data_IF_621057429743
#
_entry.id   IF_621057429743
#
_cell.length_a   1.000
_cell.length_b   1.000
_cell.length_c   1.000
_cell.angle_alpha   90.00
_cell.angle_beta   90.00
_cell.angle_gamma   90.00
#
_symmetry.space_group_name_H-M   'P 1'
#
loop_
_entity.id
_entity.type
_entity.pdbx_description
1 polymer ?
#
# COMPACT_ATOMS: atom_id res chain seq x y z
N UNK A 1 -4.25 -29.17 -23.30
CA UNK A 1 -6.21 -28.65 -22.33
C UNK A 1 -5.88 -29.01 -20.89
N UNK A 2 -5.62 -28.31 -20.06
CA UNK A 2 -6.05 -28.49 -18.53
C UNK A 2 -6.65 -27.66 -18.22
N UNK A 3 -8.14 -28.00 -17.40
CA UNK A 3 -9.27 -26.98 -17.21
C UNK A 3 -8.72 -26.66 -15.61
N UNK A 4 -8.49 -25.26 -15.36
CA UNK A 4 -8.65 -24.52 -14.47
C UNK A 4 -9.95 -24.34 -13.82
N UNK A 5 -10.41 -25.52 -12.75
CA UNK A 5 -11.90 -24.94 -11.91
C UNK A 5 -11.63 -23.89 -10.82
N UNK A 6 -12.13 -22.73 -11.13
CA UNK A 6 -12.72 -21.36 -9.93
C UNK A 6 -13.40 -22.23 -8.90
N UNK A 7 -13.14 -22.15 -7.39
CA UNK A 7 -14.07 -23.03 -6.46
C UNK A 7 -14.58 -21.26 -6.23
N UNK A 8 -15.52 -21.12 -6.52
CA UNK A 8 -16.39 -19.45 -5.80
C UNK A 8 -17.28 -20.37 -4.86
N UNK A 9 -16.68 -19.64 -3.49
CA UNK A 9 -17.34 -20.13 -2.19
C UNK A 9 -18.04 -18.51 -1.99
N UNK A 10 -19.10 -18.71 -2.61
CA UNK A 10 -20.75 -17.90 -2.13
C UNK A 10 -20.95 -17.95 -0.69
N UNK A 11 -21.08 -17.12 0.42
CA UNK A 11 -21.60 -17.08 1.72
C UNK A 11 -22.40 -15.70 1.39
N UNK A 12 -23.56 -16.11 1.87
CA UNK A 12 -24.99 -15.77 1.57
C UNK A 12 -25.37 -15.59 3.53
N UNK A 13 -25.65 -13.29 3.73
CA UNK A 13 -25.80 -13.19 4.78
C UNK A 13 -26.97 -12.77 4.70
N UNK A 14 -28.40 -13.06 4.99
CA UNK A 14 -29.44 -12.89 5.12
C UNK A 14 -29.58 -11.57 6.13
N UNK A 15 -29.99 -10.50 5.65
CA UNK A 15 -30.77 -9.34 6.17
C UNK A 15 -32.28 -9.36 6.82
N UNK A 16 -32.14 -9.29 8.15
CA UNK A 16 -33.34 -9.04 8.68
C UNK A 16 -33.85 -7.17 8.94
N UNK A 17 -34.89 -7.25 8.61
CA UNK A 17 -35.80 -5.76 8.71
C UNK A 17 -36.31 -6.28 10.07
N UNK A 18 -35.96 -5.14 10.87
CA UNK A 18 -37.60 -4.10 11.90
C UNK A 18 -37.82 -3.15 12.16
N UNK A 19 -38.90 -2.59 11.64
CA UNK A 19 -39.14 -1.59 11.83
C UNK A 19 -39.39 -0.92 13.08
N UNK A 20 -39.48 0.02 13.81
CA UNK A 20 -40.76 0.96 14.44
C UNK A 20 -40.51 1.95 14.74
N UNK A 21 -41.30 3.01 14.52
CA UNK A 21 -41.79 4.53 14.99
C UNK A 21 -41.41 5.27 16.21
N UNK A 22 -41.86 6.55 15.11
CA UNK A 22 -41.13 7.81 16.06
C UNK A 22 -42.13 8.20 17.06
N UNK A 23 -41.79 9.16 17.59
CA UNK A 23 -42.11 9.94 18.51
C UNK A 23 -41.57 11.19 18.85
N UNK A 24 -41.90 12.55 18.55
CA UNK A 24 -41.86 13.71 18.54
C UNK A 24 -41.55 14.26 19.95
N UNK A 25 -40.64 15.19 20.53
CA UNK A 25 -41.34 15.98 21.89
C UNK A 25 -39.80 17.16 22.15
N UNK A 26 -40.19 18.82 21.62
CA UNK A 26 -39.42 19.87 22.11
C UNK A 26 -38.34 20.14 23.28
N UNK A 27 -38.09 21.44 22.25
CA UNK A 27 -37.49 22.32 22.73
C UNK A 27 -36.74 22.10 23.83
N UNK A 28 -35.43 22.49 24.10
CA UNK A 28 -34.63 23.90 24.71
C UNK A 28 -33.59 24.21 24.35
N UNK A 29 -33.05 25.10 24.17
CA UNK A 29 -31.54 26.20 23.93
C UNK A 29 -30.67 25.99 24.99
N UNK A 30 -29.78 25.43 24.48
CA UNK A 30 -28.68 25.95 25.92
C UNK A 30 -27.47 26.06 24.86
N UNK A 31 -26.85 27.32 24.91
CA UNK A 31 -25.59 27.34 23.71
C UNK A 31 -24.17 26.84 25.10
N UNK A 32 -23.57 26.36 24.38
CA UNK A 32 -22.27 25.96 24.76
C UNK A 32 -21.57 25.82 23.92
N UNK A 33 -20.24 26.31 23.89
CA UNK A 33 -19.31 26.42 22.97
C UNK A 33 -18.43 24.52 23.00
N UNK A 34 -18.79 24.23 21.94
CA UNK A 34 -18.14 22.56 21.57
C UNK A 34 -17.16 23.00 20.82
N UNK A 35 -15.78 22.68 20.69
CA UNK A 35 -14.70 23.41 19.25
C UNK A 35 -14.70 21.98 18.57
N UNK A 36 -15.38 22.05 17.33
CA UNK A 36 -15.60 20.94 16.83
C UNK A 36 -14.16 20.61 15.82
N UNK A 37 -13.29 20.10 16.63
CA UNK A 37 -12.53 19.29 16.05
C UNK A 37 -12.83 18.05 14.66
N UNK A 38 -13.47 18.21 13.65
CA UNK A 38 -13.23 17.84 12.51
C UNK A 38 -12.25 17.66 12.21
N UNK A 39 -10.93 16.62 12.32
CA UNK A 39 -10.01 15.44 11.92
C UNK A 39 -10.35 15.41 10.80
N UNK A 40 -10.01 16.72 10.09
CA UNK A 40 -9.84 16.67 8.03
C UNK A 40 -8.42 15.97 8.44
N UNK A 41 -8.33 14.29 7.98
CA UNK A 41 -7.10 14.07 7.87
C UNK A 41 -6.31 14.63 6.30
N UNK A 42 -5.95 15.92 6.64
CA UNK A 42 -4.68 16.46 5.39
C UNK A 42 -3.84 15.21 4.91
N UNK A 43 -4.50 14.42 4.00
CA UNK A 43 -3.28 14.03 3.19
C UNK A 43 -2.19 14.98 2.57
N UNK A 44 -1.52 15.11 3.21
CA UNK A 44 -0.48 15.78 3.10
C UNK A 44 0.40 15.04 2.24
N UNK A 45 0.81 14.64 0.76
CA UNK A 45 1.35 14.19 0.48
C UNK A 45 2.87 14.04 0.55
N UNK A 46 3.14 12.52 1.34
CA UNK A 46 4.37 12.86 2.22
C UNK A 46 5.61 12.68 0.89
N UNK A 47 6.18 14.05 1.25
CA UNK A 47 7.39 14.28 0.49
C UNK A 47 8.53 12.93 1.33
N UNK A 48 8.57 12.30 0.36
CA UNK A 48 9.67 11.21 0.78
C UNK A 48 10.89 10.90 0.75
N UNK A 49 11.39 11.96 0.06
CA UNK A 49 12.34 13.07 -0.07
C UNK A 49 13.23 13.24 1.51
N UNK A 50 12.31 12.95 2.43
CA UNK A 50 12.84 14.04 4.00
C UNK A 50 12.77 12.88 4.85
N UNK A 51 11.87 11.66 4.59
CA UNK A 51 12.48 10.05 5.26
C UNK A 51 13.30 10.04 6.13
N UNK A 52 13.19 10.16 7.41
CA UNK A 52 14.52 9.38 8.79
C UNK A 52 14.09 8.31 9.07
N UNK A 53 15.17 7.12 9.72
CA UNK A 53 15.16 6.14 10.29
C UNK A 53 14.74 6.14 12.28
N UNK A 54 13.41 5.79 12.26
CA UNK A 54 13.33 5.73 13.61
C UNK A 54 14.18 5.01 14.11
N UNK A 55 14.44 6.28 15.53
CA UNK A 55 15.55 6.24 16.72
C UNK A 55 15.66 4.28 17.21
N UNK A 56 16.74 4.28 16.98
CA UNK A 56 16.94 2.28 17.22
C UNK A 56 16.54 1.78 16.59
N UNK A 57 15.87 1.89 15.07
CA UNK A 57 15.05 1.05 14.17
C UNK A 57 16.48 -0.07 13.87
N UNK A 58 17.45 -0.16 13.36
CA UNK A 58 18.68 -0.76 13.10
C UNK A 58 19.14 -1.79 14.18
N UNK A 59 18.60 -1.74 15.52
CA UNK A 59 19.01 -2.60 16.60
C UNK A 59 17.71 -3.72 17.11
N UNK A 60 16.63 -2.98 16.15
CA UNK A 60 14.31 -3.28 16.10
C UNK A 60 15.05 -5.11 15.70
N UNK A 61 13.83 -5.69 16.15
CA UNK A 61 13.43 -7.22 15.69
C UNK A 61 13.64 -7.10 13.69
N UNK A 62 14.38 -7.82 13.03
CA UNK A 62 13.87 -7.51 11.69
C UNK A 62 12.85 -7.68 11.34
N UNK A 63 11.68 -8.72 11.87
CA UNK A 63 10.82 -8.92 11.21
C UNK A 63 9.93 -7.38 11.67
N UNK A 64 10.16 -6.80 12.60
CA UNK A 64 9.73 -5.24 13.22
C UNK A 64 9.94 -4.31 12.23
N UNK A 65 11.16 -4.55 11.63
CA UNK A 65 11.83 -3.59 10.65
C UNK A 65 11.10 -3.11 9.40
N UNK A 66 11.24 -4.90 8.93
CA UNK A 66 10.19 -5.32 7.82
C UNK A 66 8.86 -4.53 7.97
N UNK A 67 7.85 -4.84 8.89
CA UNK A 67 6.91 -4.38 9.03
C UNK A 67 6.41 -2.99 8.42
N UNK A 68 7.05 -2.28 9.53
CA UNK A 68 7.19 -0.85 9.53
C UNK A 68 8.03 -0.47 8.49
N UNK A 69 8.79 -0.49 7.88
CA UNK A 69 9.33 -0.11 6.58
C UNK A 69 8.68 -0.39 5.01
N UNK A 70 7.59 -1.73 5.20
CA UNK A 70 7.59 -2.10 3.88
C UNK A 70 5.87 -1.54 3.88
N UNK A 71 4.99 -1.31 5.51
CA UNK A 71 4.28 -0.26 5.20
C UNK A 71 4.35 0.78 4.69
N UNK A 72 5.08 1.97 4.83
CA UNK A 72 5.46 3.24 4.38
C UNK A 72 6.39 3.15 2.60
N UNK A 73 6.51 2.22 2.32
CA UNK A 73 7.25 1.44 1.17
C UNK A 73 5.48 1.53 -0.08
N UNK A 74 4.63 0.68 1.03
CA UNK A 74 3.55 0.35 0.09
C UNK A 74 2.70 1.44 -0.40
N UNK A 75 2.48 2.83 0.58
CA UNK A 75 2.06 3.59 0.78
C UNK A 75 2.72 4.49 -0.17
N UNK A 76 3.74 4.46 -0.73
CA UNK A 76 4.54 5.06 -2.25
C UNK A 76 3.70 4.79 -3.34
N UNK A 77 3.69 3.69 -3.23
CA UNK A 77 2.82 2.62 -4.36
C UNK A 77 1.61 3.41 -5.09
N UNK A 78 0.83 3.28 -3.67
CA UNK A 78 -0.77 3.79 -3.40
C UNK A 78 -0.75 4.98 -3.80
N UNK A 79 0.25 5.72 -3.38
CA UNK A 79 0.09 7.81 -3.84
C UNK A 79 0.28 7.76 -4.81
N UNK A 80 1.21 6.56 -5.38
CA UNK A 80 1.29 6.94 -7.41
C UNK A 80 0.51 6.33 -7.91
N UNK A 81 -0.33 5.40 -7.43
CA UNK A 81 -1.25 4.25 -8.49
C UNK A 81 -2.98 5.33 -8.03
N UNK A 82 -3.19 6.00 -7.26
CA UNK A 82 -4.17 6.87 -7.17
C UNK A 82 -4.10 7.83 -8.45
N UNK A 83 -3.21 8.57 -8.75
CA UNK A 83 -2.95 9.25 -10.11
C UNK A 83 -3.21 8.49 -11.24
N UNK A 84 -3.66 7.59 -11.34
CA UNK A 84 -3.61 6.50 -12.94
C UNK A 84 -4.86 6.89 -13.39
N UNK A 85 -6.48 6.50 -12.79
CA UNK A 85 -7.70 6.59 -13.27
C UNK A 85 -7.57 7.79 -14.04
N UNK A 86 -7.03 8.77 -13.56
CA UNK A 86 -7.83 10.35 -14.09
C UNK A 86 -6.69 10.41 -15.17
N UNK A 87 -5.28 10.04 -14.97
CA UNK A 87 -4.28 10.38 -16.07
C UNK A 87 -3.87 9.54 -17.06
N UNK A 88 -3.57 8.47 -16.59
CA UNK A 88 -3.30 7.35 -17.88
C UNK A 88 -4.15 7.28 -19.08
N UNK A 89 -3.14 7.01 -20.15
CA UNK A 89 -4.00 6.65 -21.73
C UNK A 89 -4.47 5.35 -21.86
N UNK A 90 -3.30 4.09 -21.22
CA UNK A 90 -3.78 2.60 -21.37
C UNK A 90 -4.50 2.08 -20.35
N UNK A 91 -5.76 1.54 -20.61
CA UNK A 91 -6.54 0.95 -19.97
C UNK A 91 -6.00 -0.19 -19.08
N UNK A 92 -4.97 -0.98 -19.45
CA UNK A 92 -3.59 -1.99 -19.00
C UNK A 92 -2.99 -1.31 -17.43
N UNK A 93 -2.76 -0.21 -17.95
CA UNK A 93 -2.12 0.56 -16.51
C UNK A 93 -3.21 1.25 -15.56
N UNK A 94 -4.49 1.66 -16.24
CA UNK A 94 -5.30 1.68 -15.01
C UNK A 94 -5.78 0.56 -14.02
N UNK A 95 -5.82 -0.50 -15.45
CA UNK A 95 -6.16 -2.02 -14.21
C UNK A 95 -5.24 -2.17 -13.39
N UNK A 96 -3.95 -2.04 -14.25
CA UNK A 96 -2.90 -2.26 -12.96
C UNK A 96 -2.72 -1.62 -11.32
N UNK A 97 -2.80 -0.43 -11.74
CA UNK A 97 -2.58 0.71 -10.60
C UNK A 97 -3.80 0.40 -9.71
N UNK A 98 -4.92 0.10 -10.06
CA UNK A 98 -6.41 -0.30 -9.41
C UNK A 98 -6.20 -2.05 -8.88
N UNK A 99 -5.49 -2.71 -8.88
CA UNK A 99 -4.86 -4.15 -8.58
C UNK A 99 -4.06 -3.27 -7.68
N UNK A 100 -3.04 -2.74 -7.52
CA UNK A 100 -2.06 -2.17 -6.70
C UNK A 100 -2.56 -1.83 -5.64
N UNK A 101 -3.59 -0.97 -5.51
CA UNK A 101 -4.38 -0.02 -4.92
C UNK A 101 -4.81 -0.79 -3.90
N UNK A 102 -6.06 -1.99 -4.39
CA UNK A 102 -6.58 -3.43 -3.75
C UNK A 102 -5.22 -4.26 -2.67
N UNK A 103 -4.64 -4.69 -3.37
CA UNK A 103 -3.63 -5.31 -3.01
C UNK A 103 -2.52 -4.94 -2.21
N UNK A 104 -1.92 -3.67 -2.34
CA UNK A 104 -0.80 -3.20 -1.31
C UNK A 104 -1.99 -2.64 0.06
N UNK A 105 -3.10 -2.42 -0.61
CA UNK A 105 -3.60 -1.76 1.01
C UNK A 105 -4.27 -2.84 1.75
N UNK A 106 -4.48 -4.45 1.20
CA UNK A 106 -4.23 -5.33 1.92
C UNK A 106 -3.39 -5.98 2.56
N UNK A 107 -2.36 -5.98 1.69
CA UNK A 107 -0.68 -6.45 2.55
C UNK A 107 -0.65 -5.25 3.50
N UNK A 108 -0.83 -3.94 3.55
CA UNK A 108 -0.45 -3.15 4.81
C UNK A 108 -1.73 -3.76 5.78
N UNK A 109 -2.83 -3.81 5.36
CA UNK A 109 -3.78 -3.94 7.11
C UNK A 109 -3.09 -5.78 7.27
N UNK A 110 -2.73 -6.37 6.85
CA UNK A 110 -2.17 -7.43 7.24
C UNK A 110 -1.05 -7.25 7.92
N UNK A 111 0.10 -6.63 7.34
CA UNK A 111 1.16 -6.14 8.15
C UNK A 111 0.90 -5.49 10.03
N UNK A 112 0.13 -4.62 9.59
CA UNK A 112 -0.93 -3.97 10.71
C UNK A 112 -1.06 -5.39 12.29
N UNK A 113 -1.82 -5.89 11.24
CA UNK A 113 -2.10 -7.18 12.17
C UNK A 113 -1.34 -8.09 13.10
N UNK A 114 -0.31 -8.19 12.09
CA UNK A 114 0.83 -9.27 12.42
C UNK A 114 1.63 -8.57 13.66
N UNK A 115 1.86 -6.74 12.72
CA UNK A 115 2.63 -6.16 13.76
C UNK A 115 2.16 -6.09 15.06
N UNK A 116 0.77 -5.88 15.58
CA UNK A 116 -0.13 -5.95 16.83
C UNK A 116 0.06 -7.20 17.64
N UNK A 117 0.37 -8.16 16.33
CA UNK A 117 0.13 -9.93 17.14
C UNK A 117 1.82 -9.87 17.59
N UNK A 118 2.88 -9.83 16.96
CA UNK A 118 4.23 -10.07 17.49
C UNK A 118 4.47 -8.58 18.31
N UNK A 119 4.42 -7.69 18.43
CA UNK A 119 5.30 -6.19 18.48
C UNK A 119 4.68 -5.50 19.28
N UNK A 120 2.87 -5.62 19.76
CA UNK A 120 2.51 -4.95 20.33
C UNK A 120 3.00 -3.20 20.25
N UNK A 121 3.00 -2.73 21.42
CA UNK A 121 3.27 -1.57 22.19
C UNK A 121 4.90 -1.27 21.48
N UNK A 122 6.06 -2.07 20.97
CA UNK A 122 7.00 -1.85 20.84
C UNK A 122 7.23 -0.75 19.90
N UNK A 123 7.77 0.21 20.08
CA UNK A 123 8.18 1.60 19.02
C UNK A 123 8.20 1.10 17.62
N UNK A 124 8.08 2.30 17.05
CA UNK A 124 8.04 2.25 15.35
C UNK A 124 9.69 1.72 14.73
N UNK A 125 10.09 0.98 14.33
CA UNK A 125 11.49 0.26 13.74
C UNK A 125 11.21 0.27 11.94
N UNK A 126 11.04 1.82 11.91
CA UNK A 126 11.07 2.30 10.54
C UNK A 126 12.43 2.38 10.18
N UNK A 127 13.12 1.65 9.02
CA UNK A 127 14.59 1.82 8.80
C UNK A 127 14.55 1.99 7.18
N UNK A 128 15.44 2.86 7.24
CA UNK A 128 15.86 3.70 5.58
C UNK A 128 16.48 2.73 5.01
N UNK A 129 17.66 2.20 6.07
CA UNK A 129 18.69 1.48 5.35
C UNK A 129 18.37 0.17 5.34
N UNK A 130 17.21 -0.45 5.49
CA UNK A 130 16.51 -2.20 5.28
C UNK A 130 17.05 -2.06 3.75
N UNK A 131 17.34 -3.22 3.54
CA UNK A 131 18.02 -4.02 2.44
C UNK A 131 17.02 -3.63 1.09
N UNK A 132 16.93 -2.33 0.24
CA UNK A 132 15.69 -2.81 -0.69
C UNK A 132 14.80 -1.04 -0.55
N UNK A 133 15.08 -0.76 0.60
CA UNK A 133 14.03 0.57 0.84
C UNK A 133 14.60 1.70 0.32
N UNK A 134 15.75 2.18 0.43
CA UNK A 134 16.43 2.68 -0.41
C UNK A 134 16.49 3.40 -1.81
N UNK A 135 16.92 2.05 -2.31
CA UNK A 135 16.55 1.84 -3.89
C UNK A 135 15.32 1.64 -4.34
N UNK A 136 14.41 1.27 -4.15
CA UNK A 136 13.00 1.28 -4.17
C UNK A 136 11.78 2.58 -4.13
N UNK A 137 12.91 3.51 -3.48
CA UNK A 137 12.33 4.71 -3.48
C UNK A 137 12.72 6.01 -3.86
N UNK A 138 14.34 5.30 -4.35
CA UNK A 138 14.96 6.40 -4.85
C UNK A 138 14.45 6.90 -6.59
N UNK A 139 14.47 7.65 -7.02
CA UNK A 139 13.47 8.20 -8.23
C UNK A 139 11.77 8.64 -8.47
N UNK A 140 11.22 8.41 -7.19
CA UNK A 140 9.83 8.23 -6.66
C UNK A 140 10.00 10.54 -6.68
N UNK A 141 9.18 10.56 -7.81
CA UNK A 141 8.86 12.36 -8.34
C UNK A 141 6.89 11.81 -8.42
N UNK A 142 6.25 11.74 -7.22
CA UNK A 142 5.18 12.69 -7.57
C UNK A 142 4.41 13.70 -8.11
N UNK A 143 5.16 14.33 -7.96
CA UNK A 143 5.20 15.80 -8.40
C UNK A 143 5.12 15.77 -9.77
N UNK A 144 6.56 15.01 -10.55
CA UNK A 144 6.55 14.89 -12.32
C UNK A 144 5.34 14.23 -12.44
N UNK A 145 4.56 12.78 -11.93
CA UNK A 145 3.79 12.31 -12.28
C UNK A 145 2.04 13.18 -12.03
N UNK A 146 2.22 13.95 -11.01
CA UNK A 146 1.07 14.80 -11.34
C UNK A 146 0.76 16.17 -12.08
N UNK A 147 2.18 16.11 -13.11
CA UNK A 147 2.18 17.10 -14.09
C UNK A 147 2.27 16.47 -15.48
N UNK A 148 2.07 15.18 -15.42
CA UNK A 148 1.85 14.29 -17.00
C UNK A 148 0.41 14.05 -16.78
N UNK A 149 0.18 13.20 -18.67
CA UNK A 149 -0.97 12.88 -18.62
C UNK A 149 -0.81 12.10 -19.94
N UNK A 150 -1.94 11.06 -20.47
CA UNK A 150 -1.51 10.61 -21.47
C UNK A 150 -0.46 9.43 -21.47
N UNK A 151 0.17 9.09 -22.56
CA UNK A 151 1.34 8.33 -22.82
C UNK A 151 2.35 8.64 -21.80
N UNK A 152 2.74 9.77 -21.73
CA UNK A 152 3.75 10.38 -21.17
C UNK A 152 3.65 10.28 -19.55
N UNK A 153 2.84 9.93 -19.28
CA UNK A 153 1.97 9.44 -17.75
C UNK A 153 2.49 8.22 -17.41
N UNK A 154 1.91 7.27 -18.07
CA UNK A 154 2.23 5.58 -18.68
C UNK A 154 3.53 5.70 -18.38
N UNK A 155 4.40 5.84 -19.20
CA UNK A 155 5.96 6.01 -19.43
C UNK A 155 6.56 6.24 -17.95
N UNK A 156 6.23 7.70 -17.36
CA UNK A 156 6.95 7.35 -16.65
C UNK A 156 6.06 6.87 -15.35
N UNK A 157 5.23 6.64 -14.80
CA UNK A 157 4.89 6.11 -14.20
C UNK A 157 5.24 4.38 -14.14
N UNK A 158 5.69 3.84 -15.05
CA UNK A 158 6.15 2.23 -15.37
C UNK A 158 7.70 2.82 -14.91
N UNK A 159 8.31 3.54 -15.29
CA UNK A 159 9.84 3.87 -14.87
C UNK A 159 9.98 4.65 -13.37
N UNK A 160 8.92 4.44 -12.52
CA UNK A 160 9.54 4.79 -11.43
C UNK A 160 8.78 3.52 -10.31
N UNK A 161 7.74 3.07 -10.90
CA UNK A 161 7.38 1.50 -10.23
C UNK A 161 8.05 1.07 -10.32
N UNK A 162 8.52 0.05 -11.61
CA UNK A 162 9.33 -0.85 -11.84
C UNK A 162 10.84 -0.98 -10.27
N UNK A 163 11.45 0.15 -10.66
CA UNK A 163 12.51 -0.07 -9.36
C UNK A 163 11.93 0.18 -7.65
N UNK A 164 10.69 0.96 -7.67
CA UNK A 164 9.95 0.94 -6.88
C UNK A 164 9.80 -0.91 -6.27
N UNK A 165 9.33 -1.46 -7.28
CA UNK A 165 8.70 -2.91 -7.09
C UNK A 165 9.98 -3.86 -6.87
N UNK A 166 11.02 -3.15 -7.70
CA UNK A 166 12.43 -4.14 -7.16
C UNK A 166 12.60 -3.99 -5.48
N UNK A 167 12.62 -2.49 -4.93
CA UNK A 167 12.72 -2.47 -3.65
C UNK A 167 12.07 -3.47 -2.95
N UNK A 168 10.88 -3.53 -2.97
CA UNK A 168 10.18 -3.93 -2.09
C UNK A 168 10.17 -5.61 -2.31
N UNK A 169 10.72 -6.46 -3.61
CA UNK A 169 11.21 -7.72 -3.59
C UNK A 169 12.67 -7.75 -2.64
N UNK A 170 13.51 -7.28 -2.70
CA UNK A 170 14.69 -7.09 -2.36
C UNK A 170 14.37 -7.53 -0.77
N UNK A 171 13.45 -6.35 0.07
CA UNK A 171 13.11 -6.49 1.24
C UNK A 171 12.38 -7.68 1.71
N UNK A 172 11.47 -8.22 0.67
CA UNK A 172 10.74 -9.32 1.09
C UNK A 172 11.93 -10.83 1.35
N UNK A 173 12.52 -10.59 0.24
CA UNK A 173 13.67 -11.58 0.20
C UNK A 173 14.82 -11.37 1.20
N UNK A 174 14.80 -10.40 1.76
CA UNK A 174 15.78 -10.03 2.95
C UNK A 174 14.74 -10.65 3.95
N UNK A 175 13.72 -10.34 4.44
CA UNK A 175 13.17 -10.81 5.25
C UNK A 175 12.83 -12.34 5.22
N UNK A 176 12.40 -13.07 3.99
CA UNK A 176 12.78 -14.37 3.50
C UNK A 176 13.11 -15.51 4.29
N UNK A 177 14.96 -14.85 4.46
CA UNK A 177 15.77 -15.51 4.73
C UNK A 177 16.17 -15.41 6.18
N UNK A 178 15.22 -14.47 7.06
CA UNK A 178 15.61 -14.54 7.93
C UNK A 178 14.71 -14.66 9.02
N UNK A 179 13.45 -14.42 9.10
CA UNK A 179 12.08 -14.05 9.27
C UNK A 179 12.12 -15.90 10.03
N UNK A 180 11.73 -16.04 11.74
CA UNK A 180 11.47 -16.68 12.32
C UNK A 180 9.85 -17.18 12.43
N UNK A 181 8.91 -16.15 12.06
CA UNK A 181 7.37 -16.55 12.12
C UNK A 181 6.92 -16.85 10.71
N UNK A 182 6.12 -17.93 10.52
CA UNK A 182 6.00 -18.56 9.17
C UNK A 182 4.94 -18.01 8.33
N UNK A 183 3.75 -17.11 9.10
CA UNK A 183 2.88 -16.83 8.37
C UNK A 183 3.93 -14.96 7.81
N UNK A 184 5.08 -14.61 8.64
CA UNK A 184 6.07 -13.67 7.50
C UNK A 184 6.96 -14.11 6.48
N UNK A 185 6.90 -15.25 6.72
CA UNK A 185 7.89 -15.81 5.42
C UNK A 185 6.46 -16.03 4.08
N UNK A 186 5.48 -16.43 4.61
CA UNK A 186 4.49 -16.72 3.32
C UNK A 186 4.21 -15.40 2.91
N UNK A 187 3.66 -14.46 3.87
CA UNK A 187 3.24 -13.00 3.12
C UNK A 187 4.56 -12.06 2.28
N UNK A 188 5.92 -12.62 2.59
CA UNK A 188 7.01 -12.22 1.76
C UNK A 188 7.01 -12.87 0.89
N UNK A 189 7.04 -14.25 0.37
CA UNK A 189 6.50 -14.65 -0.72
C UNK A 189 5.69 -14.46 -1.83
N UNK A 190 4.41 -14.47 -0.92
CA UNK A 190 3.34 -13.53 -2.01
C UNK A 190 3.61 -12.04 -2.56
N UNK A 191 4.74 -11.05 -2.35
CA UNK A 191 4.59 -9.71 -2.25
C UNK A 191 5.94 -10.56 -3.44
N UNK A 192 6.87 -10.95 -3.07
CA UNK A 192 7.58 -11.16 -4.45
C UNK A 192 7.19 -11.74 -5.53
N UNK A 193 6.49 -12.71 -5.17
CA UNK A 193 5.63 -13.51 -6.59
C UNK A 193 4.90 -12.04 -7.18
N UNK A 194 4.19 -11.54 -6.57
CA UNK A 194 2.89 -10.44 -7.15
C UNK A 194 3.95 -9.44 -7.76
N UNK A 195 4.96 -9.21 -7.07
CA UNK A 195 5.62 -7.96 -7.49
C UNK A 195 6.78 -8.13 -8.87
N UNK A 196 6.98 -9.38 -8.69
CA UNK A 196 7.76 -10.08 -9.99
C UNK A 196 7.08 -9.86 -11.26
N UNK A 197 5.91 -10.30 -11.40
CA UNK A 197 4.85 -10.63 -12.23
C UNK A 197 4.66 -9.08 -12.61
N UNK A 198 4.20 -8.43 -11.84
CA UNK A 198 3.88 -6.91 -12.17
C UNK A 198 5.05 -5.99 -12.78
N UNK A 199 6.26 -6.50 -12.54
CA UNK A 199 7.64 -5.47 -13.10
C UNK A 199 8.14 -6.22 -14.43
N UNK A 200 7.87 -7.97 -15.26
CA UNK A 200 7.73 -8.10 -15.92
C UNK A 200 7.15 -7.57 -16.77
N UNK A 201 5.69 -7.61 -16.71
CA UNK A 201 4.58 -7.15 -17.04
C UNK A 201 4.72 -5.51 -17.53
N UNK A 202 5.03 -4.48 -16.89
CA UNK A 202 5.24 -3.25 -17.01
C UNK A 202 6.65 -2.97 -17.40
N UNK A 203 7.76 -4.09 -17.80
CA UNK A 203 8.34 -4.10 -18.50
C UNK A 203 8.66 -4.04 -19.89
N UNK A 204 7.44 -4.97 -20.62
CA UNK A 204 6.93 -5.30 -21.39
C UNK A 204 6.27 -4.39 -22.83
N UNK A 205 5.48 -4.08 -21.19
CA UNK A 205 5.03 -2.21 -21.98
C UNK A 205 5.74 -1.38 -22.13
N UNK A 206 6.63 -1.43 -21.17
CA UNK A 206 7.54 0.12 -21.66
C UNK A 206 8.57 0.16 -22.94
N UNK A 207 8.69 -1.15 -23.41
CA UNK A 207 9.27 -1.51 -24.63
C UNK A 207 8.17 -1.52 -25.88
N UNK A 208 7.12 -1.36 -25.53
CA UNK A 208 5.70 -1.13 -26.55
C UNK A 208 5.32 0.02 -26.73
N UNK A 209 5.13 1.34 -25.78
CA UNK A 209 5.00 2.55 -25.82
C UNK A 209 5.80 3.73 -25.39
N UNK A 210 6.65 3.26 -25.67
CA UNK A 210 7.82 3.96 -26.15
C UNK A 210 7.73 5.29 -27.67
#
# INVERSE_FOLDING_TARGET
MQKYIAVVLALSIAAACSDKTANDIDHASHSSNATNSNGHLNHTSMEHSAMTSSPGAASAPIELQFLDTMIIHHKGAIDMAKLADARAEHAELKKLSSDILRDQEREIATMNQLRGKWFGEKPEALNMEFPGMSEGMHGMDLKKLESLRGNDFDVEFIRQMIPHHQGAIAMAKHLASNASHAELKTLADDIIKAQEAEVKQMGEWLQAWK
#
